data_IF_261735954657
#
_entry.id   IF_261735954657
#
_cell.length_a   1.000
_cell.length_b   1.000
_cell.length_c   1.000
_cell.angle_alpha   90.00
_cell.angle_beta   90.00
_cell.angle_gamma   90.00
#
_symmetry.space_group_name_H-M   'P 1'
#
loop_
_entity.id
_entity.type
_entity.pdbx_description
1 polymer ?
#
# COMPACT_ATOMS: atom_id res chain seq x y z
N UNK A 1 -31.03 2.93 4.57
CA UNK A 1 -29.49 2.17 4.53
C UNK A 1 -29.01 2.12 5.74
N UNK A 2 -28.03 0.93 6.64
CA UNK A 2 -27.04 1.22 7.78
C UNK A 2 -25.56 2.12 7.43
N UNK A 3 -24.98 2.74 8.42
CA UNK A 3 -23.55 3.23 7.77
C UNK A 3 -22.42 2.39 6.72
N UNK A 4 -22.92 1.07 7.50
CA UNK A 4 -21.70 0.34 7.13
C UNK A 4 -21.66 -0.35 5.53
N UNK A 5 -23.09 -0.35 5.06
CA UNK A 5 -23.74 -0.48 3.68
C UNK A 5 -23.26 0.83 3.10
N UNK A 6 -23.37 1.59 3.80
CA UNK A 6 -23.04 3.08 2.63
C UNK A 6 -21.58 3.49 2.30
N UNK A 7 -20.75 2.66 3.48
CA UNK A 7 -19.38 2.81 3.15
C UNK A 7 -19.23 1.70 2.21
N UNK A 8 -19.63 0.57 2.16
CA UNK A 8 -19.16 -0.51 1.05
C UNK A 8 -19.65 0.36 -0.60
N UNK A 9 -20.77 0.84 -0.26
CA UNK A 9 -21.16 1.29 -1.92
C UNK A 9 -20.53 2.70 -2.05
N UNK A 10 -19.38 3.22 -1.00
CA UNK A 10 -19.04 5.05 -0.94
C UNK A 10 -17.93 4.64 -2.59
N UNK A 11 -17.07 3.51 -2.69
CA UNK A 11 -16.42 3.64 -3.80
C UNK A 11 -17.12 3.46 -5.51
N UNK A 12 -17.41 2.52 -5.57
CA UNK A 12 -18.97 2.00 -7.00
C UNK A 12 -19.55 3.51 -7.08
N UNK A 13 -20.39 3.71 -6.06
CA UNK A 13 -20.35 5.40 -6.01
C UNK A 13 -19.70 6.82 -6.55
N UNK A 14 -18.21 6.59 -6.12
CA UNK A 14 -17.46 7.56 -6.52
C UNK A 14 -16.81 7.44 -8.07
N UNK A 15 -16.80 6.23 -8.77
CA UNK A 15 -16.06 5.87 -9.76
C UNK A 15 -17.50 5.29 -11.18
N UNK A 16 -19.06 6.19 -10.61
CA UNK A 16 -20.04 5.54 -11.49
C UNK A 16 -20.43 4.44 -11.53
N UNK A 17 -20.37 3.56 -10.68
CA UNK A 17 -20.46 1.98 -10.95
C UNK A 17 -21.84 1.36 -10.57
N UNK A 18 -22.65 2.50 -9.81
CA UNK A 18 -23.44 1.76 -9.20
C UNK A 18 -24.54 2.45 -9.68
N UNK A 19 -25.68 0.83 -9.66
CA UNK A 19 -26.93 1.17 -10.29
C UNK A 19 -27.90 1.52 -9.84
N UNK A 20 -28.94 2.06 -10.50
CA UNK A 20 -29.98 3.60 -10.27
C UNK A 20 -30.70 3.14 -8.73
N UNK A 21 -30.80 1.84 -8.13
CA UNK A 21 -31.85 1.55 -7.21
C UNK A 21 -30.66 2.46 -6.06
N UNK A 22 -29.86 1.55 -5.89
CA UNK A 22 -28.91 1.65 -4.59
C UNK A 22 -28.41 2.89 -4.66
N UNK A 23 -28.41 4.00 -5.92
CA UNK A 23 -27.48 5.13 -5.70
C UNK A 23 -28.43 5.97 -5.09
N UNK A 24 -29.82 5.83 -5.55
CA UNK A 24 -30.73 6.54 -4.66
C UNK A 24 -30.94 6.85 -3.55
N UNK A 25 -30.94 5.25 -3.16
CA UNK A 25 -30.79 4.54 -1.92
C UNK A 25 -29.52 5.53 -0.87
N UNK A 26 -28.24 5.50 -1.36
CA UNK A 26 -27.11 5.87 -1.25
C UNK A 26 -27.25 7.70 -0.99
N UNK A 27 -27.85 8.34 -1.85
CA UNK A 27 -27.94 9.64 -2.11
C UNK A 27 -28.48 10.19 -0.90
N UNK A 28 -30.42 9.31 -0.50
CA UNK A 28 -30.98 9.72 0.34
C UNK A 28 -30.13 9.63 1.81
N UNK A 29 -28.87 8.54 2.16
CA UNK A 29 -27.99 8.55 2.87
C UNK A 29 -27.11 9.41 3.47
N UNK A 30 -26.75 9.75 2.15
CA UNK A 30 -25.74 11.04 2.47
C UNK A 30 -26.30 12.48 2.83
N UNK A 31 -27.79 12.48 2.41
CA UNK A 31 -28.33 14.20 3.10
C UNK A 31 -29.05 13.40 4.11
N UNK A 32 -28.92 12.73 5.09
CA UNK A 32 -29.34 12.11 6.35
C UNK A 32 -27.97 12.07 6.87
N UNK A 33 -27.04 11.45 6.99
CA UNK A 33 -25.69 11.00 8.07
C UNK A 33 -24.36 12.49 7.40
N UNK A 34 -24.11 13.18 8.68
CA UNK A 34 -23.55 14.36 8.30
C UNK A 34 -22.10 12.98 7.80
N UNK A 35 -21.83 11.95 9.22
CA UNK A 35 -20.46 11.29 8.63
C UNK A 35 -20.19 10.50 7.17
N UNK A 36 -21.30 9.78 6.83
CA UNK A 36 -20.74 9.42 6.10
C UNK A 36 -20.86 10.40 4.67
N UNK A 37 -21.78 11.67 4.70
CA UNK A 37 -21.31 12.99 3.90
C UNK A 37 -20.07 12.99 3.80
N UNK A 38 -19.05 13.67 5.13
CA UNK A 38 -17.92 13.97 4.85
C UNK A 38 -16.95 12.91 4.67
N UNK A 39 -17.09 11.93 4.87
CA UNK A 39 -16.03 10.46 4.16
C UNK A 39 -16.31 10.85 2.69
N UNK A 40 -17.64 10.30 2.21
CA UNK A 40 -17.77 11.01 0.88
C UNK A 40 -16.97 12.04 0.20
N UNK A 41 -17.21 13.38 0.70
CA UNK A 41 -16.57 14.05 0.19
C UNK A 41 -15.12 14.11 0.55
N UNK A 42 -14.26 13.49 1.67
CA UNK A 42 -12.89 13.22 1.61
C UNK A 42 -12.04 12.48 0.24
N UNK A 43 -13.07 11.74 0.24
CA UNK A 43 -12.94 10.45 -1.02
C UNK A 43 -12.68 11.27 -2.35
N UNK A 44 -13.53 11.91 -2.98
CA UNK A 44 -13.84 12.63 -3.73
C UNK A 44 -12.98 13.79 -4.13
N UNK A 45 -12.28 14.18 -2.81
CA UNK A 45 -11.14 15.63 -2.66
C UNK A 45 -9.86 14.12 -3.18
N UNK A 46 -9.55 13.48 -2.58
CA UNK A 46 -8.40 12.43 -3.10
C UNK A 46 -8.39 12.35 -4.43
N UNK A 47 -9.42 11.72 -5.17
CA UNK A 47 -9.74 11.66 -6.12
C UNK A 47 -9.17 12.47 -7.54
N UNK A 48 -9.78 13.86 -7.28
CA UNK A 48 -9.73 15.05 -7.78
C UNK A 48 -8.19 15.25 -7.53
N UNK A 49 -7.42 15.01 -6.29
CA UNK A 49 -6.06 14.89 -6.10
C UNK A 49 -5.47 14.09 -7.32
N UNK A 50 -5.64 12.77 -7.09
CA UNK A 50 -4.69 11.73 -7.96
C UNK A 50 -5.36 11.83 -9.37
N UNK A 51 -6.45 12.32 -10.10
CA UNK A 51 -6.81 13.23 -11.20
C UNK A 51 -6.07 14.39 -11.91
N UNK A 52 -5.40 15.18 -10.66
CA UNK A 52 -4.84 15.98 -11.14
C UNK A 52 -2.76 15.65 -11.86
N UNK A 53 -2.65 14.25 -11.29
CA UNK A 53 -1.31 13.99 -11.70
C UNK A 53 -1.13 14.08 -12.66
N UNK A 54 0.03 14.27 -13.42
CA UNK A 54 -0.51 14.21 -15.13
C UNK A 54 0.64 12.80 -15.55
N UNK A 55 -0.99 12.36 -16.39
CA UNK A 55 -0.75 11.09 -16.98
C UNK A 55 0.30 10.50 -17.57
N UNK A 56 1.32 9.76 -17.00
CA UNK A 56 2.58 9.48 -17.94
C UNK A 56 2.52 8.29 -18.35
N UNK A 57 1.74 8.30 -20.03
CA UNK A 57 2.11 6.95 -20.47
C UNK A 57 3.31 6.65 -20.47
N UNK A 58 3.13 5.14 -19.98
CA UNK A 58 4.41 4.57 -20.11
C UNK A 58 4.82 4.38 -21.41
N UNK A 59 6.19 4.49 -21.73
CA UNK A 59 6.35 4.26 -22.99
C UNK A 59 6.26 3.06 -23.54
N UNK A 60 5.46 3.07 -24.28
CA UNK A 60 4.72 1.68 -24.95
C UNK A 60 5.56 1.12 -25.71
N UNK A 61 7.22 0.49 -25.30
CA UNK A 61 7.79 -0.07 -26.02
C UNK A 61 7.50 -1.13 -25.43
N UNK A 62 6.55 -1.69 -25.86
CA UNK A 62 6.08 -3.36 -26.08
C UNK A 62 6.96 -3.69 -27.39
N UNK A 63 8.04 -4.19 -27.10
CA UNK A 63 8.80 -4.88 -28.40
C UNK A 63 8.05 -6.19 -28.68
N UNK A 64 7.19 -6.11 -29.35
CA UNK A 64 6.66 -7.14 -29.99
C UNK A 64 7.72 -7.73 -31.01
N UNK A 65 8.64 -8.46 -30.98
CA UNK A 65 9.32 -9.15 -31.56
C UNK A 65 8.15 -9.81 -32.77
N UNK A 66 8.11 -9.23 -34.05
CA UNK A 66 7.36 -9.96 -34.91
C UNK A 66 7.88 -10.94 -35.53
N UNK A 67 6.83 -12.27 -35.00
CA UNK A 67 7.20 -13.53 -34.82
C UNK A 67 6.98 -13.39 -36.35
N UNK A 68 7.92 -14.03 -37.38
CA UNK A 68 7.89 -13.87 -38.73
C UNK A 68 6.73 -14.47 -39.11
N UNK A 69 5.58 -14.05 -39.32
CA UNK A 69 4.15 -14.63 -39.75
C UNK A 69 4.06 -14.09 -41.46
N UNK A 70 4.02 -15.43 -42.06
CA UNK A 70 4.03 -15.66 -43.45
C UNK A 70 5.27 -15.78 -44.69
N UNK A 71 5.73 -16.82 -44.51
CA UNK A 71 5.45 -17.72 -45.72
C UNK A 71 6.23 -19.19 -45.86
N UNK A 72 5.82 -19.87 -44.73
CA UNK A 72 6.79 -21.13 -44.23
C UNK A 72 6.24 -21.58 -45.25
N UNK A 73 4.72 -22.04 -45.51
CA UNK A 73 3.84 -22.81 -46.16
C UNK A 73 4.25 -22.95 -47.57
N UNK A 74 4.82 -21.94 -48.10
CA UNK A 74 4.58 -21.73 -49.81
C UNK A 74 5.60 -22.33 -50.50
N UNK A 75 6.75 -23.27 -49.45
CA UNK A 75 8.29 -23.95 -50.01
C UNK A 75 8.21 -25.41 -49.38
N UNK A 76 6.76 -25.28 -48.89
CA UNK A 76 7.04 -27.00 -48.18
C UNK A 76 6.67 -28.65 -49.69
N UNK A 77 7.25 -28.41 -50.45
CA UNK A 77 6.91 -29.52 -51.51
C UNK A 77 8.14 -30.50 -50.34
N UNK A 78 7.77 -31.66 -50.29
CA UNK A 78 8.40 -32.82 -49.19
C UNK A 78 8.32 -33.99 -50.91
N UNK A 79 9.45 -33.28 -51.14
CA UNK A 79 10.19 -34.31 -52.22
C UNK A 79 10.74 -35.25 -50.96
N UNK A 80 10.49 -36.21 -50.49
CA UNK A 80 10.95 -37.46 -50.05
C UNK A 80 12.52 -37.40 -50.69
N UNK A 81 13.93 -37.64 -49.68
CA UNK A 81 14.81 -37.92 -50.40
C UNK A 81 14.79 -39.64 -50.58
N UNK A 82 15.24 -39.97 -51.62
CA UNK A 82 15.23 -41.26 -52.49
C UNK A 82 16.82 -42.13 -51.74
N UNK A 83 16.74 -41.83 -50.52
CA UNK A 83 17.94 -42.89 -49.52
C UNK A 83 17.44 -43.46 -48.66
N UNK A 84 17.37 -44.44 -48.66
CA UNK A 84 17.33 -45.61 -47.14
C UNK A 84 17.27 -45.02 -45.71
N UNK A 85 18.21 -44.46 -45.45
CA UNK A 85 18.36 -44.59 -44.21
C UNK A 85 17.69 -42.68 -43.74
N UNK A 86 17.91 -41.77 -44.78
CA UNK A 86 17.03 -40.62 -44.14
C UNK A 86 15.53 -41.03 -44.03
N UNK A 87 14.89 -42.11 -44.37
CA UNK A 87 13.79 -42.72 -43.45
C UNK A 87 13.16 -43.20 -42.34
N UNK A 88 14.57 -44.08 -41.91
CA UNK A 88 14.73 -44.37 -40.72
C UNK A 88 14.74 -43.20 -39.70
N UNK A 89 15.55 -42.17 -40.21
CA UNK A 89 15.58 -41.40 -38.89
C UNK A 89 14.39 -40.24 -39.01
N UNK A 90 13.66 -39.96 -39.83
CA UNK A 90 12.13 -39.28 -39.68
C UNK A 90 11.25 -40.35 -39.13
N UNK A 91 11.13 -41.48 -39.27
CA UNK A 91 10.14 -42.51 -38.78
C UNK A 91 10.72 -42.53 -36.77
N UNK A 92 11.96 -42.46 -36.85
CA UNK A 92 12.28 -42.47 -35.40
C UNK A 92 12.18 -41.29 -34.58
N UNK A 93 12.13 -39.80 -35.63
CA UNK A 93 11.98 -38.85 -34.71
C UNK A 93 10.24 -38.41 -34.92
N UNK A 94 9.97 -39.15 -35.91
CA UNK A 94 8.36 -39.08 -35.46
C UNK A 94 7.66 -39.86 -34.48
N UNK A 95 8.18 -41.14 -34.18
CA UNK A 95 8.31 -42.32 -32.85
C UNK A 95 8.35 -42.36 -31.79
N UNK A 96 9.22 -40.97 -31.97
CA UNK A 96 9.74 -40.28 -30.44
C UNK A 96 8.73 -38.81 -30.04
N UNK A 97 8.27 -38.23 -31.07
CA UNK A 97 7.33 -37.23 -30.51
C UNK A 97 6.01 -38.08 -30.38
N UNK A 98 5.98 -38.82 -30.59
CA UNK A 98 4.09 -39.81 -30.58
C UNK A 98 4.52 -40.45 -28.95
N UNK A 99 5.79 -40.96 -28.62
CA UNK A 99 6.19 -41.22 -27.58
C UNK A 99 6.59 -40.33 -26.34
N UNK A 100 7.04 -39.06 -26.94
CA UNK A 100 6.53 -38.06 -25.45
C UNK A 100 5.34 -37.45 -25.01
N UNK A 101 4.14 -37.31 -26.24
CA UNK A 101 3.14 -37.46 -26.40
C UNK A 101 2.27 -37.77 -25.55
N UNK A 102 2.70 -38.92 -25.49
CA UNK A 102 1.74 -40.41 -24.58
C UNK A 102 2.18 -40.44 -23.43
N UNK A 103 4.08 -40.29 -23.08
CA UNK A 103 4.10 -40.42 -21.63
C UNK A 103 3.78 -38.73 -20.90
N UNK A 104 3.64 -37.45 -21.54
CA UNK A 104 2.56 -36.62 -21.21
C UNK A 104 1.23 -37.09 -20.86
N UNK A 105 0.61 -37.82 -21.71
CA UNK A 105 -1.23 -37.40 -21.02
C UNK A 105 -0.70 -38.79 -20.32
N UNK A 106 0.22 -40.02 -20.30
CA UNK A 106 -0.07 -40.36 -18.86
C UNK A 106 0.25 -40.16 -17.72
N UNK A 107 1.01 -38.93 -17.55
CA UNK A 107 1.23 -38.43 -16.03
C UNK A 107 0.28 -37.56 -15.57
N UNK A 108 -1.12 -37.71 -16.10
CA UNK A 108 -1.87 -36.10 -16.25
C UNK A 108 -2.62 -36.79 -14.68
N UNK A 109 -2.50 -35.11 -13.86
CA UNK A 109 -3.23 -35.66 -12.22
C UNK A 109 -4.58 -34.52 -12.87
N UNK A 110 -5.72 -35.15 -12.59
CA UNK A 110 -7.07 -34.70 -12.33
C UNK A 110 -7.41 -34.57 -11.10
N UNK A 111 -7.70 -32.99 -10.42
CA UNK A 111 -8.32 -32.55 -9.33
C UNK A 111 -9.26 -32.02 -9.63
N UNK A 112 -10.76 -32.64 -9.19
CA UNK A 112 -11.36 -31.87 -9.40
C UNK A 112 -12.17 -31.36 -7.62
N UNK A 113 -12.21 -30.36 -7.33
CA UNK A 113 -12.37 -29.81 -6.08
C UNK A 113 -13.53 -28.01 -5.96
N UNK A 114 -13.89 -28.20 -4.78
CA UNK A 114 -15.44 -27.35 -4.72
C UNK A 114 -15.18 -25.89 -5.07
N UNK A 115 -13.55 -25.61 -5.71
CA UNK A 115 -13.05 -24.28 -5.90
C UNK A 115 -12.62 -24.19 -7.26
N UNK A 116 -12.36 -25.32 -8.62
CA UNK A 116 -12.38 -24.89 -9.73
C UNK A 116 -11.36 -26.32 -10.33
N UNK A 117 -11.59 -26.36 -11.51
CA UNK A 117 -11.02 -27.71 -12.20
C UNK A 117 -9.39 -27.13 -12.20
N UNK A 118 -8.56 -28.27 -11.56
CA UNK A 118 -7.15 -28.36 -12.32
C UNK A 118 -6.72 -29.29 -13.13
N UNK A 119 -6.25 -28.91 -13.97
CA UNK A 119 -5.50 -29.99 -14.82
C UNK A 119 -3.98 -29.80 -14.78
N UNK A 120 -2.98 -30.34 -14.61
CA UNK A 120 -1.73 -31.24 -14.17
C UNK A 120 -0.87 -32.13 -15.22
N UNK A 121 -0.77 -31.13 -16.30
CA UNK A 121 0.45 -32.83 -17.11
C UNK A 121 1.72 -32.09 -17.09
N UNK A 122 2.34 -33.20 -16.38
CA UNK A 122 3.61 -32.85 -16.15
C UNK A 122 4.60 -34.31 -17.04
N UNK A 123 5.32 -34.00 -17.47
CA UNK A 123 6.62 -34.94 -18.52
C UNK A 123 7.76 -36.03 -17.57
N UNK A 124 8.01 -35.71 -16.21
CA UNK A 124 8.31 -36.04 -14.88
C UNK A 124 7.50 -36.26 -13.86
N UNK A 125 7.79 -37.90 -13.50
CA UNK A 125 6.91 -38.13 -12.27
C UNK A 125 7.52 -37.14 -10.70
N UNK A 126 6.35 -36.07 -10.01
CA UNK A 126 7.08 -35.45 -9.32
C UNK A 126 7.42 -36.44 -8.41
N UNK A 127 8.32 -37.05 -7.50
CA UNK A 127 8.09 -37.55 -6.06
C UNK A 127 7.69 -36.25 -5.46
N UNK A 128 6.26 -36.19 -4.51
CA UNK A 128 6.05 -35.44 -3.84
C UNK A 128 6.94 -36.49 -2.61
N UNK A 129 7.48 -35.98 -2.05
CA UNK A 129 8.82 -35.93 -1.04
C UNK A 129 7.37 -35.62 0.19
N UNK A 130 7.24 -36.71 0.55
CA UNK A 130 5.60 -36.82 1.55
C UNK A 130 6.89 -36.72 2.97
N UNK A 131 7.38 -35.25 3.01
CA UNK A 131 7.85 -34.94 4.32
C UNK A 131 7.33 -35.96 5.39
N UNK A 132 7.79 -36.86 6.37
CA UNK A 132 7.66 -37.58 7.20
C UNK A 132 7.15 -36.61 8.30
N UNK A 133 6.33 -37.20 8.88
CA UNK A 133 5.80 -36.33 10.17
C UNK A 133 6.42 -35.52 11.13
N UNK A 134 7.10 -36.47 11.47
CA UNK A 134 9.02 -35.82 12.17
C UNK A 134 9.22 -34.79 11.89
N UNK A 135 9.76 -34.92 10.11
CA UNK A 135 10.51 -34.02 9.70
C UNK A 135 10.06 -32.48 9.83
N UNK A 136 8.50 -32.48 9.70
CA UNK A 136 7.23 -31.57 9.40
C UNK A 136 7.50 -30.89 11.26
N UNK A 137 7.35 -31.65 12.12
CA UNK A 137 7.12 -30.91 13.28
C UNK A 137 8.69 -30.29 13.22
N UNK A 138 10.04 -30.92 13.38
CA UNK A 138 11.02 -30.48 13.54
C UNK A 138 11.34 -28.99 12.88
N UNK A 139 10.92 -28.91 11.25
CA UNK A 139 10.83 -27.57 10.33
C UNK A 139 10.29 -26.56 11.72
N UNK A 140 9.07 -27.09 12.02
CA UNK A 140 7.73 -26.00 12.46
C UNK A 140 8.38 -25.02 13.65
N UNK A 141 9.04 -26.53 14.42
CA UNK A 141 10.13 -26.11 15.54
C UNK A 141 10.83 -25.34 15.71
N UNK A 142 11.72 -25.39 14.56
CA UNK A 142 12.75 -24.38 14.18
C UNK A 142 12.45 -23.30 13.29
N UNK A 143 11.31 -23.31 12.97
CA UNK A 143 10.65 -22.22 12.14
C UNK A 143 10.14 -21.32 13.22
N UNK A 144 9.74 -21.40 14.40
CA UNK A 144 9.00 -21.51 15.20
C UNK A 144 10.08 -20.57 16.69
N UNK A 145 11.13 -21.03 16.80
CA UNK A 145 12.30 -20.97 17.64
C UNK A 145 13.33 -19.10 16.68
N UNK A 146 13.33 -19.86 15.34
CA UNK A 146 13.98 -18.36 14.93
C UNK A 146 12.84 -17.44 14.80
N UNK A 147 11.95 -17.22 14.74
CA UNK A 147 10.80 -16.45 14.35
C UNK A 147 10.76 -15.61 15.96
N UNK A 148 10.84 -16.47 16.73
CA UNK A 148 10.56 -16.04 18.52
C UNK A 148 11.97 -15.19 18.44
N UNK A 149 13.12 -15.79 18.20
CA UNK A 149 14.20 -14.88 18.20
C UNK A 149 14.52 -13.56 17.86
N UNK A 150 13.87 -13.62 16.34
CA UNK A 150 13.70 -12.36 15.33
C UNK A 150 12.92 -11.48 16.67
N UNK A 151 11.40 -11.78 16.47
CA UNK A 151 9.97 -10.78 17.06
C UNK A 151 11.48 -10.31 18.25
N UNK A 152 11.70 -11.00 19.52
CA UNK A 152 12.48 -10.42 20.83
C UNK A 152 13.48 -9.49 19.95
N UNK A 153 14.14 -9.63 19.49
CA UNK A 153 15.33 -8.61 18.95
C UNK A 153 15.00 -7.52 18.68
N UNK A 154 13.87 -7.47 17.46
CA UNK A 154 12.62 -6.27 16.81
C UNK A 154 11.80 -5.84 18.09
N UNK A 155 11.58 -5.88 19.28
CA UNK A 155 11.11 -5.45 20.40
C UNK A 155 12.11 -4.78 20.83
N UNK A 156 12.98 -5.18 21.45
CA UNK A 156 14.07 -4.52 21.82
C UNK A 156 14.31 -3.65 21.39
N UNK A 157 14.50 -3.61 19.74
CA UNK A 157 15.13 -2.51 19.27
C UNK A 157 14.77 -1.46 18.90
N UNK A 158 12.95 -1.26 19.39
CA UNK A 158 11.55 -0.65 19.49
C UNK A 158 11.94 -0.07 20.21
N UNK A 159 12.06 -0.56 21.45
CA UNK A 159 12.25 -0.20 23.06
C UNK A 159 12.96 0.92 23.38
N UNK A 160 13.90 0.80 22.96
CA UNK A 160 15.35 1.20 22.91
C UNK A 160 14.93 2.55 22.24
N UNK A 161 14.60 2.70 20.79
CA UNK A 161 14.02 3.56 20.01
C UNK A 161 13.67 4.49 20.48
N UNK A 162 12.13 4.02 20.91
CA UNK A 162 10.74 5.21 21.94
C UNK A 162 11.46 5.46 23.15
N UNK A 163 12.36 4.76 23.54
CA UNK A 163 12.67 5.64 24.64
C UNK A 163 13.44 6.68 24.61
N UNK A 164 14.28 6.77 23.59
CA UNK A 164 15.04 7.49 22.92
C UNK A 164 14.13 8.77 22.56
N UNK A 165 13.17 8.67 22.07
CA UNK A 165 12.11 9.52 21.38
C UNK A 165 11.59 10.31 22.44
N UNK A 166 11.11 9.28 23.55
CA UNK A 166 10.46 10.17 24.79
C UNK A 166 11.39 10.89 25.47
N UNK A 167 12.71 10.65 25.85
CA UNK A 167 14.03 11.65 26.07
C UNK A 167 13.85 13.12 25.38
N UNK A 168 13.45 12.83 23.71
CA UNK A 168 14.19 13.97 23.10
C UNK A 168 12.63 14.59 23.06
N UNK A 169 11.66 14.10 23.31
CA UNK A 169 10.10 14.50 23.41
C UNK A 169 10.33 15.59 24.44
N UNK A 170 10.74 15.11 25.93
CA UNK A 170 10.46 15.61 26.95
C UNK A 170 11.74 16.94 27.23
N UNK A 171 12.96 16.50 26.65
CA UNK A 171 13.81 17.85 26.77
C UNK A 171 13.73 18.68 25.65
N UNK A 172 12.93 19.04 24.65
CA UNK A 172 11.75 19.56 23.51
C UNK A 172 10.88 20.45 24.70
N UNK A 173 10.63 19.39 25.19
CA UNK A 173 9.13 19.95 25.84
C UNK A 173 9.38 21.32 27.15
N UNK A 174 10.48 20.82 28.15
CA UNK A 174 11.33 21.36 28.66
C UNK A 174 11.77 22.96 28.11
N UNK A 175 11.97 22.79 27.31
CA UNK A 175 12.64 23.69 26.45
C UNK A 175 11.59 24.80 25.63
N UNK A 176 10.39 24.26 25.58
CA UNK A 176 9.58 24.84 25.23
C UNK A 176 9.01 26.16 26.65
N UNK A 177 8.91 25.25 27.67
CA UNK A 177 8.34 25.73 28.58
C UNK A 177 9.01 26.94 29.51
N UNK A 178 10.10 27.01 29.33
CA UNK A 178 11.44 27.92 29.68
C UNK A 178 11.60 28.91 28.60
N UNK A 179 11.27 28.61 27.10
CA UNK A 179 11.35 29.85 26.72
C UNK A 179 9.33 30.76 26.91
N UNK A 180 8.78 29.99 27.11
CA UNK A 180 7.48 30.44 27.56
C UNK A 180 7.79 31.16 28.45
N UNK A 181 8.32 30.90 29.68
CA UNK A 181 8.35 31.53 30.80
C UNK A 181 9.49 33.02 30.40
N UNK A 182 10.24 32.54 29.60
CA UNK A 182 10.91 33.77 29.50
C UNK A 182 9.86 34.69 28.57
N UNK A 183 9.24 34.47 27.40
CA UNK A 183 8.43 35.35 27.09
C UNK A 183 7.62 35.99 27.96
N UNK A 184 6.79 35.14 29.29
CA UNK A 184 5.60 35.95 29.79
C UNK A 184 6.49 36.63 30.99
N UNK A 185 7.75 37.03 31.56
CA UNK A 185 8.38 37.57 32.51
C UNK A 185 8.79 38.86 31.62
N UNK A 186 9.26 38.94 30.05
CA UNK A 186 9.34 40.01 29.16
C UNK A 186 7.76 40.95 29.27
N UNK A 187 6.59 40.20 29.04
CA UNK A 187 5.56 40.92 29.01
C UNK A 187 5.38 41.07 30.05
N UNK A 188 5.37 40.68 31.01
CA UNK A 188 4.89 41.10 32.39
C UNK A 188 5.86 42.59 32.80
N UNK A 189 7.59 42.45 32.72
CA UNK A 189 7.85 43.91 32.57
C UNK A 189 7.50 44.41 31.80
N UNK A 190 7.53 44.35 31.08
CA UNK A 190 6.65 45.81 30.49
C UNK A 190 5.61 46.13 30.43
N UNK A 191 4.78 45.20 30.90
CA UNK A 191 3.18 46.02 31.83
C UNK A 191 3.84 46.88 33.15
N UNK A 192 4.71 46.09 33.66
CA UNK A 192 4.96 46.89 34.96
C UNK A 192 5.65 48.21 34.88
N UNK A 193 6.86 48.31 33.79
CA UNK A 193 7.14 49.30 33.07
C UNK A 193 6.38 50.27 32.79
N UNK A 194 5.41 50.06 31.96
CA UNK A 194 3.94 50.78 31.43
C UNK A 194 3.31 51.68 32.58
N UNK A 195 2.96 50.71 33.62
CA UNK A 195 2.39 51.35 34.77
C UNK A 195 2.92 51.95 35.75
N UNK A 196 4.04 51.76 35.70
CA UNK A 196 5.11 52.91 36.36
C UNK A 196 5.21 54.21 35.86
N UNK A 197 5.46 53.93 34.17
CA UNK A 197 5.73 55.04 33.80
C UNK A 197 4.20 56.14 33.33
N UNK A 198 2.92 55.29 34.23
CA UNK A 198 1.88 56.02 33.75
C UNK A 198 1.72 56.81 35.28
N UNK A 199 2.05 56.44 36.51
CA UNK A 199 2.02 56.26 37.19
C UNK A 199 2.62 57.88 37.98
N UNK A 200 4.12 58.03 37.21
CA UNK A 200 5.44 58.90 37.12
C UNK A 200 4.76 60.08 36.66
N UNK A 201 3.70 59.93 35.39
CA UNK A 201 3.11 60.73 34.92
C UNK A 201 2.12 61.63 35.39
N UNK A 202 0.86 61.13 36.33
CA UNK A 202 0.33 61.61 37.01
C UNK A 202 1.05 62.19 38.39
N UNK A 203 1.66 61.76 38.82
CA UNK A 203 2.59 62.36 39.92
C UNK A 203 3.36 63.58 39.20
N UNK A 204 3.72 63.88 38.11
CA UNK A 204 4.41 64.93 37.55
C UNK A 204 3.06 65.86 37.34
N UNK A 205 1.88 65.66 36.76
CA UNK A 205 0.72 66.11 36.57
C UNK A 205 0.00 67.03 37.69
N UNK A 206 0.27 66.38 38.99
CA UNK A 206 -0.70 66.72 40.22
C UNK A 206 0.69 67.74 40.62
N UNK A 207 1.78 67.71 40.50
CA UNK A 207 2.94 68.26 41.38
C UNK A 207 3.39 69.80 40.19
N UNK A 208 2.44 69.83 38.83
CA UNK A 208 2.37 70.63 38.22
C UNK A 208 1.64 71.86 38.94
N UNK A 209 0.18 71.18 38.87
CA UNK A 209 -1.05 71.82 39.57
C UNK A 209 -1.11 72.17 40.98
N UNK A 210 -0.38 71.82 41.70
CA UNK A 210 0.07 72.23 42.69
C UNK A 210 0.73 73.50 42.82
N UNK A 211 2.03 73.35 41.75
CA UNK A 211 2.68 74.24 41.88
C UNK A 211 1.66 75.98 40.79
N UNK A 212 0.58 75.81 39.95
CA UNK A 212 0.02 76.64 39.93
C UNK A 212 -0.48 77.40 40.46
N UNK A 213 -1.24 76.69 41.66
CA UNK A 213 -2.23 76.94 42.79
C UNK A 213 -1.45 78.36 43.54
N UNK A 214 0.49 78.10 44.08
CA UNK A 214 1.12 79.03 44.67
C UNK A 214 1.41 80.07 43.96
N UNK A 215 1.31 80.47 42.95
CA UNK A 215 1.71 81.47 42.18
C UNK A 215 0.50 82.56 41.89
#
# INVERSE_FOLDING_TARGET
MKCDNAKLLLMDYLYEELDDAPKRELEHHLKTCTDCAAESKSLQQTHKLFASLPEVEPEERIIFSDLPGKSWLKGFHFELPRLSFARIGYAAGLAFLILVAVVSLANMELKYDQQGFALRMSLFPQKTQQLTPEMQEALVAKLREENQAILASYLQDEHLRNEKKLETMMASYSQQLERQRQYDMQVIGRGLDAVRESQNSQYQKLMRDVNFQRK
#
